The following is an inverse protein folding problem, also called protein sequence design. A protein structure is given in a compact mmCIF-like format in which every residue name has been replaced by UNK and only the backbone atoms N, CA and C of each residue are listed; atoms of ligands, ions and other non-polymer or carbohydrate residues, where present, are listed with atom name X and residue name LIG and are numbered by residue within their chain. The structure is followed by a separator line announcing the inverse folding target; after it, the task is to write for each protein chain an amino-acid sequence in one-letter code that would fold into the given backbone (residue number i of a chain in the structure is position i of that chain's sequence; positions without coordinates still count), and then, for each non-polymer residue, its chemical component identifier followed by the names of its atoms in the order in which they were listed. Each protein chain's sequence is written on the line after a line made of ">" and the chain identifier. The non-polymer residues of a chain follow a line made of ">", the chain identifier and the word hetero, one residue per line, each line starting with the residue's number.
data_IF_391239682236
#
_entry.id   IF_391239682236
#
_cell.length_a   1.000
_cell.length_b   1.000
_cell.length_c   1.000
_cell.angle_alpha   90.00
_cell.angle_beta   90.00
_cell.angle_gamma   90.00
#
_symmetry.space_group_name_H-M   'P 1'
#
loop_
_entity.id
_entity.type
_entity.pdbx_description
1 polymer ?
#
# COMPACT_ATOMS: atom_id res chain seq x y z
N UNK A 1 27.51 25.86 -2.80
CA UNK A 1 26.92 24.66 -1.78
C UNK A 1 25.71 24.76 -0.76
N UNK A 2 24.46 25.26 -1.50
CA UNK A 2 23.33 25.79 -0.82
C UNK A 2 22.30 24.71 -1.68
N UNK A 3 22.43 23.98 -2.61
CA UNK A 3 21.59 23.11 -3.44
C UNK A 3 21.21 21.96 -2.58
N UNK A 4 22.35 20.92 -2.21
CA UNK A 4 22.06 19.45 -1.56
C UNK A 4 21.45 19.40 -0.62
N UNK A 5 21.55 20.27 0.26
CA UNK A 5 20.69 20.69 1.56
C UNK A 5 19.32 20.93 1.33
N UNK A 6 18.73 21.71 0.54
CA UNK A 6 17.69 22.16 -0.23
C UNK A 6 16.81 20.81 -0.84
N UNK A 7 17.49 20.16 -1.68
CA UNK A 7 17.22 19.09 -2.62
C UNK A 7 16.75 17.66 -1.25
N UNK A 8 17.68 17.86 -0.24
CA UNK A 8 17.48 16.48 0.73
C UNK A 8 16.15 17.09 1.85
N UNK A 9 16.30 18.26 1.87
CA UNK A 9 14.70 18.97 2.59
C UNK A 9 13.48 18.35 2.08
N UNK A 10 13.60 18.60 0.64
CA UNK A 10 12.29 18.21 -0.19
C UNK A 10 12.05 16.84 -0.33
N UNK A 11 13.12 16.17 -0.64
CA UNK A 11 13.05 14.89 -0.39
C UNK A 11 12.37 14.22 0.95
N UNK A 12 12.87 14.40 1.81
CA UNK A 12 12.32 14.39 3.26
C UNK A 12 11.18 14.59 3.60
N UNK A 13 10.70 15.83 2.75
CA UNK A 13 9.48 16.37 3.02
C UNK A 13 8.19 15.72 2.24
N UNK A 14 8.72 15.69 1.02
CA UNK A 14 7.87 14.68 0.08
C UNK A 14 7.67 13.09 0.69
N UNK A 15 8.38 12.48 1.17
CA UNK A 15 8.62 10.98 2.28
C UNK A 15 7.85 11.43 3.30
N UNK A 16 7.13 12.80 4.38
CA UNK A 16 6.58 12.81 5.33
C UNK A 16 5.30 13.04 4.13
N UNK A 17 4.13 12.33 4.14
CA UNK A 17 3.78 11.16 4.76
C UNK A 17 2.98 10.25 3.87
N UNK A 18 3.55 9.30 3.34
CA UNK A 18 2.39 8.86 1.99
C UNK A 18 1.40 8.11 2.28
N UNK A 19 0.17 8.27 1.37
CA UNK A 19 -1.33 8.49 1.70
C UNK A 19 -1.20 6.59 2.09
N UNK A 20 -1.93 6.53 2.88
CA UNK A 20 -2.68 5.31 3.01
C UNK A 20 -2.30 4.49 2.03
N UNK A 21 -3.07 5.14 0.99
CA UNK A 21 -3.04 3.92 -0.69
C UNK A 21 -1.69 3.85 -1.09
N UNK A 22 -0.84 4.96 -1.00
CA UNK A 22 0.65 5.00 -1.63
C UNK A 22 1.01 3.48 -0.44
N UNK A 23 0.91 3.86 0.80
CA UNK A 23 1.58 2.75 1.51
C UNK A 23 1.07 1.47 1.18
N UNK A 24 -0.17 0.96 0.99
CA UNK A 24 -0.81 -0.05 1.13
C UNK A 24 -0.09 -0.50 -0.32
N UNK A 25 -0.14 0.12 -1.48
CA UNK A 25 -0.02 -0.31 -3.05
C UNK A 25 1.91 -0.77 -2.37
N UNK A 26 2.65 0.29 -2.05
CA UNK A 26 4.03 -0.46 -2.01
C UNK A 26 4.09 -1.96 -1.11
N UNK A 27 3.64 -1.87 0.26
CA UNK A 27 3.09 -3.50 0.41
C UNK A 27 3.05 -4.29 -0.12
N UNK A 28 1.70 -3.90 -1.20
CA UNK A 28 0.97 -5.07 -1.81
C UNK A 28 2.11 -5.54 -2.94
N UNK A 29 2.55 -5.04 -3.24
CA UNK A 29 3.77 -4.73 -4.28
C UNK A 29 4.76 -6.18 -3.49
N UNK A 30 5.41 -5.38 -2.27
CA UNK A 30 6.49 -6.07 -1.81
C UNK A 30 5.96 -7.43 -1.39
N UNK A 31 4.85 -7.77 -0.62
CA UNK A 31 4.47 -8.96 0.24
C UNK A 31 3.62 -9.92 -1.10
N UNK A 32 3.23 -9.55 -1.84
CA UNK A 32 2.37 -10.09 -2.84
C UNK A 32 2.47 -10.06 -4.29
N UNK A 33 3.11 -9.65 -4.37
CA UNK A 33 3.64 -9.26 -5.84
C UNK A 33 3.84 -10.45 -6.59
N UNK A 34 4.56 -11.43 -6.17
CA UNK A 34 5.15 -12.78 -6.68
C UNK A 34 3.79 -13.85 -6.71
N UNK A 35 3.47 -13.70 -5.62
CA UNK A 35 2.10 -14.84 -5.17
C UNK A 35 1.09 -14.02 -5.83
N UNK A 36 0.38 -13.11 -5.80
CA UNK A 36 -1.14 -12.89 -6.95
C UNK A 36 -0.50 -12.72 -8.24
N UNK A 37 -1.49 -13.08 -9.03
CA UNK A 37 -1.72 -12.95 -10.74
C UNK A 37 -1.82 -11.15 -10.76
N UNK A 38 -1.67 -11.23 -12.05
CA UNK A 38 -1.68 -9.33 -12.55
C UNK A 38 -3.02 -9.33 -12.20
N UNK A 39 -4.36 -9.99 -12.88
CA UNK A 39 -5.57 -9.31 -12.35
C UNK A 39 -5.87 -9.76 -10.91
N UNK A 40 -5.47 -10.61 -9.66
CA UNK A 40 -5.72 -10.81 -8.61
C UNK A 40 -4.79 -9.04 -8.07
N UNK A 41 -3.47 -8.35 -8.33
CA UNK A 41 -2.85 -7.84 -7.98
C UNK A 41 -3.92 -6.13 -8.52
N UNK A 42 -4.51 -6.33 -9.19
CA UNK A 42 -5.10 -4.72 -9.89
C UNK A 42 -6.49 -5.22 -8.74
N UNK A 43 -7.02 -5.86 -8.69
CA UNK A 43 -8.02 -5.84 -7.87
C UNK A 43 -7.78 -5.72 -6.16
N UNK A 44 -6.60 -5.61 -6.12
CA UNK A 44 -5.99 -5.41 -4.78
C UNK A 44 -5.57 -3.69 -4.34
N UNK A 45 -4.73 -3.34 -5.60
CA UNK A 45 -4.95 -2.01 -5.98
C UNK A 45 -6.43 -0.95 -5.88
N UNK A 46 -7.40 -1.42 -6.61
CA UNK A 46 -8.40 -0.85 -6.65
C UNK A 46 -9.35 -0.90 -5.22
N UNK A 47 -9.26 -1.89 -4.37
CA UNK A 47 -9.65 -2.17 -3.19
C UNK A 47 -8.61 -1.23 -1.98
N UNK A 48 -7.42 -0.62 -2.41
CA UNK A 48 -6.71 0.28 -2.16
C UNK A 48 -7.04 1.70 -1.89
N UNK A 49 -7.62 2.14 -2.99
CA UNK A 49 -8.36 3.23 -3.58
C UNK A 49 -9.25 4.45 -2.39
N UNK A 50 -9.96 2.75 -1.96
CA UNK A 50 -10.71 3.23 -0.18
C UNK A 50 -9.95 3.50 0.73
N UNK A 51 -9.90 4.94 1.08
CA UNK A 51 -8.85 5.26 1.88
C UNK A 51 -8.71 4.62 3.48
N UNK A 52 -9.86 4.41 3.88
CA UNK A 52 -10.39 3.77 4.75
C UNK A 52 -10.16 2.66 5.01
N UNK A 53 -10.00 1.69 3.75
CA UNK A 53 -9.54 0.23 3.77
C UNK A 53 -7.81 -0.05 3.54
N UNK A 54 -7.42 1.06 3.10
CA UNK A 54 -5.83 1.22 2.46
C UNK A 54 -5.19 1.56 3.92
N UNK A 55 -5.93 2.19 5.09
CA UNK A 55 -5.54 2.50 6.47
C UNK A 55 -5.93 1.27 7.48
N UNK A 56 -6.59 0.30 7.16
CA UNK A 56 -6.97 -0.71 8.21
C UNK A 56 -5.73 -1.79 7.27
N UNK A 57 -5.69 -1.64 6.01
CA UNK A 57 -4.21 -2.79 5.21
C UNK A 57 -3.49 -2.07 6.01
N UNK A 58 -2.87 -0.70 6.33
CA UNK A 58 -1.26 -0.20 6.67
C UNK A 58 -1.22 -0.92 7.99
N UNK A 59 -2.31 -0.41 8.89
CA UNK A 59 -2.18 -0.78 10.30
C UNK A 59 -2.13 -2.07 11.01
N UNK A 60 -2.62 -3.22 10.20
CA UNK A 60 -2.65 -4.46 10.07
C UNK A 60 -1.33 -5.24 10.10
N UNK A 61 -1.09 -6.19 11.29
CA UNK A 61 0.37 -6.65 10.98
C UNK A 61 0.72 -7.92 9.81
N UNK A 62 2.08 -7.97 9.52
CA UNK A 62 2.00 -8.61 8.13
C UNK A 62 1.52 -9.99 8.73
N UNK A 63 0.71 -10.79 7.90
CA UNK A 63 0.89 -12.35 8.27
C UNK A 63 -0.45 -12.59 7.90
N UNK A 64 -1.17 -13.97 8.54
CA UNK A 64 -2.63 -14.38 8.35
C UNK A 64 -3.42 -13.74 8.59
N UNK A 65 -3.46 -12.61 9.47
CA UNK A 65 -4.89 -12.06 9.70
C UNK A 65 -5.05 -10.50 8.63
N UNK A 66 -3.78 -10.12 8.14
CA UNK A 66 -3.69 -9.45 7.01
C UNK A 66 -4.36 -10.19 5.38
N UNK A 67 -3.58 -11.02 5.16
CA UNK A 67 -3.60 -11.91 4.16
C UNK A 67 -5.42 -12.38 3.99
N UNK A 68 -5.74 -13.01 5.19
CA UNK A 68 -7.34 -13.34 5.47
C UNK A 68 -8.40 -12.20 4.91
N UNK A 69 -7.61 -10.98 5.60
CA UNK A 69 -8.81 -9.55 5.18
C UNK A 69 -8.59 -9.46 4.12
N UNK A 70 -7.35 -9.34 3.21
CA UNK A 70 -7.66 -9.03 1.54
C UNK A 70 -8.16 -9.82 0.90
N UNK A 71 -8.15 -11.27 1.35
CA UNK A 71 -8.76 -12.33 0.76
C UNK A 71 -10.29 -12.34 0.85
N UNK A 72 -10.56 -11.59 1.76
CA UNK A 72 -12.10 -11.48 2.06
C UNK A 72 -12.92 -10.13 1.20
N UNK A 73 -11.75 -9.37 1.12
CA UNK A 73 -12.65 -8.28 0.31
C UNK A 73 -12.05 -8.29 -1.05
N UNK A 74 -11.58 -9.28 -1.88
CA UNK A 74 -11.22 -9.29 -3.03
C UNK A 74 -12.23 -10.67 -3.73
N UNK A 75 -12.73 -10.98 -2.84
CA UNK A 75 -13.78 -12.49 -2.75
C UNK A 75 -15.24 -11.72 -2.81
N UNK A 76 -15.26 -10.61 -1.72
CA UNK A 76 -16.79 -9.64 -1.87
C UNK A 76 -16.89 -8.55 -2.32
N UNK A 77 -15.62 -8.34 -3.24
CA UNK A 77 -16.01 -7.30 -4.53
C UNK A 77 -16.46 -7.81 -5.90
N UNK A 78 -17.95 -8.60 -5.78
CA UNK A 78 -18.67 -8.97 -7.24
C UNK A 78 -19.67 -7.84 -7.23
#
# INVERSE_FOLDING_TARGET
>A
MKDIAGEMHNRNVRLKVLSPFQKAVRILQKVYGHQFTTTRMAKAFDIMLDERKAQIFVVMEEGKARDLWLDIQLTGSN
#
